data_IF_335142980091
#
_entry.id   IF_335142980091
#
_cell.length_a   1.000
_cell.length_b   1.000
_cell.length_c   1.000
_cell.angle_alpha   90.00
_cell.angle_beta   90.00
_cell.angle_gamma   90.00
#
_symmetry.space_group_name_H-M   'P 1'
#
loop_
_entity.id
_entity.type
_entity.pdbx_description
1 polymer ?
#
# COMPACT_ATOMS: atom_id res chain seq x y z
N UNK A 1 10.46 -17.02 11.26
CA UNK A 1 11.10 -17.55 9.77
C UNK A 1 12.71 -16.60 9.74
N UNK A 2 13.15 -17.39 9.00
CA UNK A 2 14.50 -16.93 8.73
C UNK A 2 14.42 -15.73 7.41
N UNK A 3 15.86 -15.06 6.64
CA UNK A 3 15.33 -13.91 6.11
C UNK A 3 16.78 -13.27 6.42
N UNK A 4 17.84 -12.82 5.20
CA UNK A 4 18.16 -11.73 5.45
C UNK A 4 18.39 -11.02 5.93
N UNK A 5 19.11 -10.35 6.93
CA UNK A 5 19.33 -8.97 7.75
C UNK A 5 18.62 -8.88 8.83
N UNK A 6 17.73 -10.07 9.12
CA UNK A 6 17.30 -9.78 10.36
C UNK A 6 17.27 -9.27 11.93
N UNK A 7 18.86 -9.68 12.50
CA UNK A 7 19.78 -9.52 13.71
C UNK A 7 19.96 -7.96 13.17
N UNK A 8 19.76 -7.45 12.23
CA UNK A 8 20.44 -5.72 12.43
C UNK A 8 19.25 -5.37 12.52
N UNK A 9 17.77 -6.25 12.24
CA UNK A 9 16.45 -5.02 11.88
C UNK A 9 15.84 -5.20 13.35
N UNK A 10 16.27 -6.93 14.44
CA UNK A 10 15.55 -6.79 15.26
C UNK A 10 16.31 -7.67 16.26
N UNK A 11 16.03 -6.84 17.41
CA UNK A 11 16.79 -7.54 18.79
C UNK A 11 16.53 -9.26 18.93
N UNK A 12 17.68 -9.74 19.71
CA UNK A 12 17.25 -11.21 19.87
C UNK A 12 16.14 -11.90 20.43
N UNK A 13 15.58 -11.10 21.44
CA UNK A 13 14.61 -11.54 22.48
C UNK A 13 13.04 -11.02 21.20
N UNK A 14 13.40 -10.11 20.42
CA UNK A 14 12.32 -9.64 19.90
C UNK A 14 11.92 -10.25 18.83
N UNK A 15 13.09 -11.11 18.21
CA UNK A 15 12.73 -11.76 16.98
C UNK A 15 12.51 -13.45 17.99
N UNK A 16 12.44 -13.88 19.26
CA UNK A 16 12.46 -15.26 19.59
C UNK A 16 10.88 -14.72 20.10
N UNK A 17 10.14 -13.20 20.46
CA UNK A 17 9.13 -12.93 21.19
C UNK A 17 8.26 -13.10 19.54
N UNK A 18 8.54 -12.56 18.38
CA UNK A 18 7.15 -12.84 17.48
C UNK A 18 7.60 -13.73 16.82
N UNK A 19 8.66 -14.99 16.69
CA UNK A 19 8.56 -16.23 16.20
C UNK A 19 7.72 -16.74 17.46
N UNK A 20 7.28 -17.10 18.53
CA UNK A 20 6.22 -17.34 19.85
C UNK A 20 4.87 -17.15 19.18
N UNK A 21 5.08 -15.63 19.21
CA UNK A 21 3.83 -15.00 18.78
C UNK A 21 2.94 -15.44 17.19
N UNK A 22 3.92 -15.75 16.28
CA UNK A 22 3.67 -16.49 15.20
C UNK A 22 3.59 -17.63 15.68
N UNK A 23 3.69 -18.25 15.76
CA UNK A 23 3.71 -19.90 16.60
C UNK A 23 2.27 -19.86 16.50
N UNK A 24 2.29 -19.69 17.77
CA UNK A 24 1.03 -19.34 18.51
C UNK A 24 -0.30 -19.42 17.59
N UNK A 25 -0.12 -18.45 17.14
CA UNK A 25 -1.51 -17.91 15.95
C UNK A 25 -1.62 -18.87 15.28
N UNK A 26 -0.29 -19.41 14.45
CA UNK A 26 -0.27 -20.51 13.23
C UNK A 26 -1.07 -21.98 13.89
N UNK A 27 -0.94 -22.18 15.21
CA UNK A 27 -1.35 -23.57 16.17
C UNK A 27 -2.56 -23.15 16.51
N UNK A 28 -3.29 -21.78 16.79
CA UNK A 28 -4.40 -21.72 17.42
C UNK A 28 -5.58 -21.57 16.01
N UNK A 29 -5.92 -21.54 15.20
CA UNK A 29 -6.07 -21.13 14.21
C UNK A 29 -6.09 -21.54 13.25
N UNK A 30 -7.52 -22.14 12.16
CA UNK A 30 -7.14 -22.72 10.83
C UNK A 30 -6.86 -21.37 9.42
N UNK A 31 -5.82 -22.63 8.94
CA UNK A 31 -5.61 -21.69 7.80
C UNK A 31 -6.90 -20.98 6.71
N UNK A 32 -6.94 -19.87 6.43
CA UNK A 32 -7.31 -19.05 5.85
C UNK A 32 -8.81 -18.82 6.06
N UNK A 33 -8.90 -19.04 7.90
CA UNK A 33 -10.14 -19.23 8.98
C UNK A 33 -9.93 -16.93 8.85
N UNK A 34 -11.01 -16.47 8.70
CA UNK A 34 -11.38 -14.69 9.51
C UNK A 34 -10.66 -14.72 10.44
N UNK A 35 -10.80 -15.39 11.75
CA UNK A 35 -9.70 -15.58 13.08
C UNK A 35 -7.89 -15.44 12.71
N UNK A 36 -7.94 -15.99 11.65
CA UNK A 36 -6.60 -16.33 10.85
C UNK A 36 -6.05 -15.03 10.90
N UNK A 37 -7.01 -14.23 9.47
CA UNK A 37 -6.41 -13.06 8.71
C UNK A 37 -6.48 -11.84 9.78
N UNK A 38 -7.59 -12.24 10.38
CA UNK A 38 -7.66 -11.33 11.48
C UNK A 38 -6.58 -11.08 12.59
N UNK A 39 -5.76 -11.71 12.75
CA UNK A 39 -4.45 -12.05 13.94
C UNK A 39 -3.34 -11.93 13.20
N UNK A 40 -2.99 -12.08 11.80
CA UNK A 40 -2.20 -11.98 10.94
C UNK A 40 -2.19 -10.47 10.72
N UNK A 41 -3.42 -9.96 10.11
CA UNK A 41 -3.30 -8.41 10.57
C UNK A 41 -2.91 -7.63 11.93
N UNK A 42 -3.33 -7.80 12.80
CA UNK A 42 -2.92 -7.78 13.71
C UNK A 42 -1.13 -8.05 14.07
N UNK A 43 -0.90 -9.01 13.83
CA UNK A 43 0.34 -8.90 14.22
C UNK A 43 1.00 -8.10 13.27
N UNK A 44 0.55 -8.52 11.73
CA UNK A 44 1.82 -7.38 10.51
C UNK A 44 1.71 -6.16 11.08
N UNK A 45 0.45 -5.31 11.97
CA UNK A 45 0.61 -4.11 12.47
C UNK A 45 1.73 -3.59 13.12
N UNK A 46 2.43 -4.69 14.85
CA UNK A 46 3.52 -4.20 15.39
C UNK A 46 4.57 -4.47 15.01
N UNK A 47 4.86 -5.26 13.92
CA UNK A 47 6.18 -5.74 13.27
C UNK A 47 7.21 -5.00 13.01
N UNK A 48 6.77 -3.64 12.48
CA UNK A 48 7.49 -2.57 12.19
C UNK A 48 7.80 -1.41 13.76
N UNK A 49 6.72 -1.69 14.41
CA UNK A 49 6.75 -1.07 15.74
C UNK A 49 8.17 -1.75 16.51
N UNK A 50 8.44 -2.97 16.26
CA UNK A 50 9.08 -3.65 17.19
C UNK A 50 10.83 -3.66 16.47
N UNK A 51 10.78 -2.76 15.19
CA UNK A 51 12.01 -3.42 14.73
C UNK A 51 12.62 -2.33 14.49
N UNK A 52 14.05 -1.72 14.04
CA UNK A 52 14.67 -1.11 14.06
C UNK A 52 14.60 -0.28 12.93
N UNK A 53 13.72 -0.41 11.99
CA UNK A 53 12.85 0.34 10.62
C UNK A 53 12.23 1.95 11.15
N UNK A 54 12.80 2.96 10.98
CA UNK A 54 12.53 4.15 11.31
C UNK A 54 11.07 4.14 11.46
N UNK A 55 9.87 4.17 10.13
CA UNK A 55 8.44 3.88 10.33
C UNK A 55 8.23 3.49 9.18
N UNK A 56 7.05 3.35 8.96
CA UNK A 56 6.12 2.76 7.75
C UNK A 56 6.51 2.94 6.52
N UNK A 57 6.90 4.58 6.38
CA UNK A 57 7.54 4.92 5.42
C UNK A 57 8.54 5.81 4.88
N UNK A 58 9.55 5.32 6.08
CA UNK A 58 10.77 5.42 6.04
C UNK A 58 11.96 4.05 6.13
N UNK A 59 12.56 3.39 5.11
CA UNK A 59 13.07 2.14 5.31
C UNK A 59 14.61 2.47 5.42
N UNK A 60 14.74 2.66 7.09
CA UNK A 60 16.16 3.40 7.77
C UNK A 60 16.52 2.86 8.78
N UNK A 61 17.51 1.92 9.05
CA UNK A 61 17.66 1.48 10.61
C UNK A 61 17.87 3.00 11.36
N UNK A 62 17.31 2.87 12.16
CA UNK A 62 17.49 3.60 13.73
C UNK A 62 17.42 2.75 15.11
N UNK A 63 18.43 2.64 15.46
CA UNK A 63 18.52 2.02 17.41
C UNK A 63 17.13 2.14 18.09
N UNK A 64 16.37 1.41 17.96
CA UNK A 64 15.47 1.41 19.39
C UNK A 64 15.44 0.28 20.78
N UNK A 65 15.39 0.64 21.48
CA UNK A 65 15.43 0.13 23.27
C UNK A 65 13.85 -0.37 22.74
N UNK A 66 13.81 -1.70 22.56
CA UNK A 66 12.21 -2.33 22.59
C UNK A 66 12.70 -3.34 23.70
N UNK A 67 11.39 -3.18 25.33
CA UNK A 67 11.84 -4.18 25.91
C UNK A 67 11.19 -5.17 25.82
N UNK A 68 11.80 -6.19 26.46
CA UNK A 68 11.01 -7.73 27.03
C UNK A 68 9.76 -7.61 27.51
N UNK A 69 8.69 -8.59 25.98
CA UNK A 69 7.47 -8.10 26.47
C UNK A 69 6.54 -7.47 25.92
N UNK A 70 7.31 -6.28 25.23
CA UNK A 70 6.89 -5.61 24.39
C UNK A 70 5.99 -5.93 23.38
N UNK A 71 6.66 -7.04 22.22
CA UNK A 71 5.47 -7.66 21.34
C UNK A 71 4.21 -7.78 21.48
N UNK A 72 3.99 -8.54 22.43
CA UNK A 72 3.36 -9.32 23.08
C UNK A 72 2.34 -8.20 23.55
N UNK A 73 2.23 -7.23 24.22
CA UNK A 73 1.50 -6.55 25.03
C UNK A 73 1.19 -5.30 23.59
N UNK A 74 1.77 -5.16 22.35
CA UNK A 74 1.45 -4.49 21.46
C UNK A 74 0.46 -5.29 20.33
N UNK A 75 0.62 -6.68 20.58
CA UNK A 75 -0.25 -7.29 20.12
C UNK A 75 -1.72 -7.50 20.63
N UNK A 76 -1.69 -7.70 22.14
CA UNK A 76 -3.05 -7.48 22.49
C UNK A 76 -3.42 -6.18 22.80
N UNK A 77 -2.72 -5.31 22.52
CA UNK A 77 -3.64 -3.97 22.71
C UNK A 77 -4.29 -3.75 21.37
N UNK A 78 -3.48 -4.31 20.46
CA UNK A 78 -4.16 -3.95 18.46
C UNK A 78 -5.09 -5.20 18.36
N UNK A 79 -5.48 -6.01 19.13
CA UNK A 79 -6.37 -6.94 18.83
C UNK A 79 -7.65 -6.44 19.45
N UNK A 80 -7.27 -6.17 20.78
CA UNK A 80 -8.59 -5.29 21.52
C UNK A 80 -8.77 -4.28 20.79
N UNK A 81 -8.37 -3.16 20.46
CA UNK A 81 -8.44 -1.98 19.46
C UNK A 81 -8.99 -2.30 18.14
N UNK A 82 -8.60 -3.53 17.48
CA UNK A 82 -9.39 -3.94 16.32
C UNK A 82 -10.52 -4.50 16.79
N UNK A 83 -10.83 -5.46 17.72
CA UNK A 83 -12.24 -5.98 17.48
C UNK A 83 -13.36 -4.88 18.45
N UNK A 84 -12.71 -3.57 18.79
CA UNK A 84 -13.71 -2.51 19.44
C UNK A 84 -14.27 -2.13 18.31
N UNK A 85 -13.18 -1.60 17.21
CA UNK A 85 -13.95 -1.14 15.68
C UNK A 85 -14.52 -1.90 14.83
N UNK A 86 -14.08 -2.99 14.92
CA UNK A 86 -15.11 -3.98 14.45
C UNK A 86 -16.57 -4.08 14.64
N UNK A 87 -16.70 -4.20 15.99
CA UNK A 87 -18.19 -4.16 16.13
C UNK A 87 -19.07 -3.04 16.23
N UNK A 88 -17.71 -1.49 16.88
CA UNK A 88 -18.52 -0.12 15.87
C UNK A 88 -18.83 0.01 14.61
N UNK A 89 -18.10 -1.26 13.72
CA UNK A 89 -18.66 -1.07 12.08
C UNK A 89 -19.34 -1.96 12.05
N UNK A 90 -19.64 -3.21 12.48
CA UNK A 90 -20.63 -3.88 12.44
C UNK A 90 -21.88 -3.32 12.46
N UNK A 91 -21.72 -2.41 13.87
CA UNK A 91 -23.58 -1.85 14.16
C UNK A 91 -24.05 -0.72 12.89
N UNK A 92 -22.92 -0.16 12.76
CA UNK A 92 -23.04 0.91 11.51
C UNK A 92 -23.22 0.61 10.01
N UNK A 93 -22.30 -0.38 9.88
CA UNK A 93 -22.62 -1.13 8.65
C UNK A 93 -24.25 -2.00 8.11
N UNK A 94 -24.56 -1.50 7.32
CA UNK A 94 -26.30 -2.14 6.56
C UNK A 94 -25.69 -3.18 6.12
N UNK A 95 -26.38 -4.25 5.77
CA UNK A 95 -26.48 -5.70 4.88
C UNK A 95 -25.84 -5.34 3.63
N UNK A 96 -24.25 -4.85 3.56
CA UNK A 96 -23.73 -5.05 2.52
C UNK A 96 -22.77 -5.87 2.49
N UNK A 97 -22.66 -6.57 1.34
CA UNK A 97 -21.60 -7.34 0.96
C UNK A 97 -20.17 -7.49 0.85
N UNK A 98 -19.17 -7.31 1.58
CA UNK A 98 -17.67 -6.94 1.15
C UNK A 98 -17.10 -8.11 -0.02
N UNK A 99 -16.55 -7.88 -1.17
CA UNK A 99 -15.83 -9.05 -1.81
C UNK A 99 -13.71 -8.53 -1.79
N UNK A 100 -13.16 -9.11 -1.21
CA UNK A 100 -11.51 -8.68 -1.12
C UNK A 100 -11.06 -9.10 -1.53
N UNK A 101 -9.97 -9.20 -3.05
CA UNK A 101 -9.93 -10.08 -3.54
C UNK A 101 -7.81 -9.00 -3.95
N UNK A 102 -6.69 -10.13 -3.53
CA UNK A 102 -5.74 -9.75 -3.48
C UNK A 102 -5.78 -10.00 -5.25
N UNK A 103 -4.98 -8.79 -6.45
CA UNK A 103 -5.22 -8.82 -7.59
C UNK A 103 -4.43 -7.93 -8.12
N UNK A 104 -3.52 -8.01 -9.48
CA UNK A 104 -2.98 -6.78 -9.97
C UNK A 104 -4.43 -6.32 -10.82
N UNK A 105 -4.40 -4.77 -10.84
CA UNK A 105 -5.24 -3.87 -11.70
C UNK A 105 -5.11 -3.99 -12.91
N UNK A 106 -3.80 -4.49 -13.68
CA UNK A 106 -3.97 -4.38 -15.02
C UNK A 106 -4.55 -6.06 -15.62
N UNK A 107 -5.49 -6.69 -14.43
CA UNK A 107 -6.11 -7.97 -14.58
C UNK A 107 -6.87 -8.22 -13.84
N UNK A 108 -7.99 -7.18 -14.62
CA UNK A 108 -9.32 -7.49 -13.88
C UNK A 108 -10.27 -8.44 -14.26
N UNK A 109 -9.96 -9.40 -15.26
CA UNK A 109 -11.15 -9.71 -16.15
C UNK A 109 -11.98 -11.00 -15.22
N UNK A 110 -11.76 -11.17 -13.99
CA UNK A 110 -12.86 -11.89 -13.40
C UNK A 110 -14.04 -10.82 -13.07
N UNK A 111 -14.33 -9.15 -13.29
CA UNK A 111 -15.19 -8.39 -13.06
C UNK A 111 -15.79 -8.12 -14.59
N UNK A 112 -17.01 -8.77 -14.25
CA UNK A 112 -18.02 -8.23 -15.54
C UNK A 112 -18.23 -6.99 -16.08
N UNK A 113 -18.17 -6.79 -17.58
CA UNK A 113 -18.10 -5.76 -18.34
C UNK A 113 -19.80 -4.55 -17.43
N UNK A 114 -19.25 -3.47 -17.78
CA UNK A 114 -20.40 -2.56 -17.21
C UNK A 114 -20.93 -3.45 -16.01
N UNK A 115 -20.52 -3.68 -15.10
CA UNK A 115 -21.24 -4.32 -13.71
C UNK A 115 -20.69 -3.04 -12.47
N UNK A 116 -19.71 -1.99 -12.45
CA UNK A 116 -19.27 -1.36 -11.42
C UNK A 116 -20.23 0.32 -11.59
N UNK A 117 -20.61 0.94 -10.62
CA UNK A 117 -21.33 1.99 -10.19
C UNK A 117 -20.67 3.12 -10.38
N UNK A 118 -19.80 2.64 -9.39
CA UNK A 118 -18.29 3.43 -8.94
C UNK A 118 -16.91 3.09 -8.67
N UNK A 119 -16.24 3.52 -9.26
CA UNK A 119 -14.65 2.99 -9.17
C UNK A 119 -14.38 4.15 -8.20
N UNK A 120 -13.41 4.01 -7.24
CA UNK A 120 -12.23 4.99 -5.85
C UNK A 120 -11.14 4.36 -6.36
N UNK A 121 -10.14 4.77 -6.30
CA UNK A 121 -8.75 4.41 -6.39
C UNK A 121 -7.63 5.69 -5.96
N UNK A 122 -6.41 5.30 -5.53
CA UNK A 122 -5.36 6.04 -5.08
C UNK A 122 -4.51 4.84 -5.72
N UNK A 123 -4.02 5.56 -7.25
CA UNK A 123 -3.13 4.17 -7.71
C UNK A 123 -1.83 4.98 -7.00
N UNK A 124 -0.32 4.02 -7.24
CA UNK A 124 0.32 4.16 -6.78
C UNK A 124 1.36 5.28 -7.71
N UNK A 125 2.20 6.49 -7.27
CA UNK A 125 2.30 7.95 -7.47
C UNK A 125 3.99 7.10 -7.78
N UNK A 126 4.01 7.15 -9.53
CA UNK A 126 5.55 7.29 -9.76
C UNK A 126 6.68 7.76 -9.37
N UNK A 127 7.77 6.69 -8.89
CA UNK A 127 8.99 7.65 -8.57
C UNK A 127 8.82 7.60 -6.75
N UNK A 128 7.99 7.91 -6.28
CA UNK A 128 7.40 7.93 -5.13
C UNK A 128 7.96 7.26 -3.49
N UNK A 129 7.11 5.79 -3.88
CA UNK A 129 7.09 5.12 -2.90
C UNK A 129 7.72 3.82 -3.57
N UNK A 130 8.20 2.78 -2.75
CA UNK A 130 8.72 1.50 -2.49
C UNK A 130 7.90 0.48 -1.01
N UNK A 131 6.73 0.40 -1.80
CA UNK A 131 5.34 0.02 -0.44
C UNK A 131 6.10 -1.70 -0.85
N UNK A 132 6.68 -2.33 -1.00
CA UNK A 132 7.07 -3.77 -1.43
C UNK A 132 8.25 -3.60 -0.17
N UNK A 133 9.04 -2.37 0.06
CA UNK A 133 10.29 -2.38 1.07
C UNK A 133 9.92 -1.66 2.27
N UNK A 134 8.89 -1.07 2.04
CA UNK A 134 8.19 -0.38 3.66
C UNK A 134 7.37 -1.64 4.46
N UNK A 135 7.21 -2.65 3.85
CA UNK A 135 6.02 -3.53 3.83
C UNK A 135 7.10 -4.67 4.30
N UNK A 136 8.72 -4.66 3.81
CA UNK A 136 9.32 -5.90 3.41
C UNK A 136 9.54 -7.13 4.91
N UNK A 137 9.53 -6.33 6.04
CA UNK A 137 9.92 -7.03 7.35
C UNK A 137 8.33 -7.47 8.08
N UNK A 138 7.25 -6.47 7.33
CA UNK A 138 5.95 -7.47 7.31
C UNK A 138 5.95 -8.84 6.69
N UNK A 139 6.13 -8.90 5.60
CA UNK A 139 6.39 -9.78 4.86
C UNK A 139 6.71 -10.57 5.19
N UNK A 140 8.15 -10.46 4.93
CA UNK A 140 8.98 -11.75 5.78
C UNK A 140 8.34 -12.35 6.95
N UNK A 141 7.83 -11.64 8.20
CA UNK A 141 7.23 -12.53 9.26
C UNK A 141 6.69 -13.31 9.02
N UNK A 142 5.38 -12.86 7.92
CA UNK A 142 4.00 -13.41 7.76
C UNK A 142 4.41 -14.62 6.00
N UNK A 143 5.77 -14.88 6.00
CA UNK A 143 5.89 -15.61 4.98
C UNK A 143 5.53 -15.31 3.40
N UNK A 144 5.59 -14.35 3.33
CA UNK A 144 5.06 -13.26 2.17
C UNK A 144 6.56 -13.23 1.07
N UNK A 145 5.98 -13.34 -0.02
CA UNK A 145 7.35 -13.51 -1.26
C UNK A 145 7.45 -11.73 -1.64
N UNK A 146 8.12 -11.07 -1.02
CA UNK A 146 8.11 -9.46 -0.79
C UNK A 146 8.77 -9.37 -2.02
N UNK A 147 9.45 -10.26 -3.08
CA UNK A 147 10.50 -10.16 -4.33
C UNK A 147 9.34 -9.62 -5.50
N UNK A 148 8.43 -11.13 -4.82
CA UNK A 148 7.23 -10.77 -6.25
C UNK A 148 6.54 -9.82 -6.30
N UNK A 149 6.47 -8.99 -5.12
CA UNK A 149 5.80 -7.90 -4.56
C UNK A 149 6.48 -6.64 -5.17
N UNK A 150 7.54 -6.90 -5.13
CA UNK A 150 9.19 -5.55 -5.98
C UNK A 150 9.23 -5.70 -7.61
N UNK A 151 8.41 -6.82 -7.92
CA UNK A 151 8.73 -6.99 -9.12
C UNK A 151 7.17 -6.54 -10.02
N UNK A 152 6.28 -6.68 -9.76
CA UNK A 152 4.69 -6.14 -10.22
C UNK A 152 4.45 -5.02 -9.54
N UNK A 153 4.97 -3.86 -8.76
CA UNK A 153 4.88 -2.98 -8.12
C UNK A 153 4.61 -1.94 -9.06
N UNK A 154 3.95 -1.13 -9.24
CA UNK A 154 4.10 0.02 -10.62
C UNK A 154 4.35 1.32 -10.17
N UNK A 155 4.67 1.80 -11.09
CA UNK A 155 5.96 2.99 -10.66
C UNK A 155 6.78 3.33 -9.31
N UNK A 156 7.02 1.87 -9.02
CA UNK A 156 8.01 1.90 -7.61
C UNK A 156 9.29 3.09 -7.97
N UNK A 157 9.82 3.31 -6.68
CA UNK A 157 11.07 4.19 -6.61
C UNK A 157 12.55 3.74 -7.68
N UNK A 158 12.64 2.54 -6.75
CA UNK A 158 13.98 1.62 -7.48
C UNK A 158 14.17 1.26 -8.96
N UNK A 159 12.66 1.57 -9.94
CA UNK A 159 12.47 1.44 -11.12
C UNK A 159 12.95 2.15 -12.05
N UNK A 160 12.92 3.58 -11.30
CA UNK A 160 13.10 5.01 -11.82
C UNK A 160 14.46 5.59 -11.27
N UNK A 161 15.06 5.37 -9.94
CA UNK A 161 15.86 5.62 -9.03
C UNK A 161 17.04 4.42 -10.08
N UNK A 162 17.25 3.66 -9.48
CA UNK A 162 18.22 2.44 -9.84
C UNK A 162 18.31 1.71 -11.04
N UNK A 163 17.08 1.10 -11.97
CA UNK A 163 17.00 1.18 -13.26
C UNK A 163 16.87 1.90 -14.50
N UNK A 164 17.01 3.32 -14.16
CA UNK A 164 17.00 4.59 -14.70
C UNK A 164 15.42 4.22 -15.93
N UNK A 165 14.68 3.53 -15.50
CA UNK A 165 13.46 3.27 -16.07
C UNK A 165 12.79 4.87 -16.23
N UNK A 166 12.00 5.01 -17.43
CA UNK A 166 11.58 6.34 -17.73
C UNK A 166 10.16 6.34 -17.31
N UNK A 167 9.39 7.90 -17.80
CA UNK A 167 7.89 7.57 -16.84
C UNK A 167 6.79 6.62 -17.73
N UNK A 168 7.27 6.66 -18.92
CA UNK A 168 6.67 5.84 -19.97
C UNK A 168 6.39 3.92 -19.55
N UNK A 169 7.14 3.46 -18.75
CA UNK A 169 6.92 2.26 -18.21
C UNK A 169 5.51 2.53 -17.30
N UNK A 170 5.67 3.30 -16.65
CA UNK A 170 4.63 3.31 -15.43
C UNK A 170 3.37 3.96 -16.22
N UNK A 171 3.32 4.89 -17.33
CA UNK A 171 2.18 5.55 -18.30
C UNK A 171 1.49 4.05 -19.04
N UNK A 172 2.07 3.20 -19.33
CA UNK A 172 1.83 1.85 -19.66
C UNK A 172 1.07 1.02 -19.10
N UNK A 173 1.64 0.57 -17.84
CA UNK A 173 1.11 0.24 -16.94
C UNK A 173 0.27 0.96 -16.16
N UNK A 174 -0.48 2.05 -16.28
CA UNK A 174 -1.24 2.38 -15.92
C UNK A 174 -2.28 2.22 -17.13
N UNK A 175 -2.19 2.65 -18.43
CA UNK A 175 -3.12 2.36 -19.23
C UNK A 175 -3.56 0.72 -19.09
N UNK A 176 -2.96 -0.12 -19.15
CA UNK A 176 -3.76 -1.12 -19.16
C UNK A 176 -4.72 -1.34 -17.70
N UNK A 177 -4.11 -0.70 -16.65
CA UNK A 177 -5.58 -0.67 -15.46
C UNK A 177 -6.48 0.19 -16.19
N UNK A 178 -5.94 1.12 -16.93
CA UNK A 178 -7.48 1.86 -17.44
C UNK A 178 -7.93 1.45 -17.99
N UNK A 179 -7.76 0.18 -19.15
CA UNK A 179 -8.67 -0.73 -19.91
C UNK A 179 -9.54 -1.24 -19.47
N UNK A 180 -9.07 -1.82 -18.27
CA UNK A 180 -9.90 -2.46 -17.40
C UNK A 180 -10.73 -1.61 -16.63
N UNK A 181 -10.51 -0.78 -15.99
CA UNK A 181 -11.57 0.91 -15.50
C UNK A 181 -12.62 0.75 -16.51
N UNK A 182 -12.43 1.13 -18.00
CA UNK A 182 -13.47 1.67 -18.87
C UNK A 182 -14.16 0.21 -18.78
N UNK A 183 -13.37 -0.97 -19.32
CA UNK A 183 -14.26 -1.69 -19.27
C UNK A 183 -15.71 -2.55 -18.66
N UNK A 184 -15.19 -2.14 -17.23
CA UNK A 184 -15.86 -2.76 -15.90
C UNK A 184 -17.29 -1.60 -15.60
N UNK A 185 -16.42 -0.45 -15.40
CA UNK A 185 -17.30 1.10 -15.37
C UNK A 185 -19.21 0.82 -16.15
N UNK A 186 -19.92 0.58 -16.02
CA UNK A 186 -21.17 1.12 -16.67
C UNK A 186 -21.12 2.54 -17.17
N UNK A 187 -21.97 2.74 -18.25
CA UNK A 187 -22.17 3.58 -19.08
C UNK A 187 -22.68 5.23 -17.97
N UNK A 188 -22.20 6.39 -18.22
CA UNK A 188 -22.40 7.27 -16.86
C UNK A 188 -22.02 7.04 -15.73
N UNK A 189 -20.90 5.54 -15.29
CA UNK A 189 -20.41 5.69 -13.96
C UNK A 189 -19.40 6.51 -13.47
N UNK A 190 -18.77 7.04 -12.17
CA UNK A 190 -17.75 7.65 -12.07
C UNK A 190 -16.44 6.73 -11.53
N UNK A 191 -15.44 7.47 -11.70
CA UNK A 191 -14.27 7.35 -11.40
C UNK A 191 -13.47 8.11 -10.75
N UNK A 192 -13.09 8.07 -9.46
CA UNK A 192 -12.85 9.14 -8.60
C UNK A 192 -10.99 8.79 -8.27
N UNK A 193 -9.65 9.56 -8.88
CA UNK A 193 -9.18 9.06 -8.39
C UNK A 193 -8.24 10.01 -7.74
N UNK A 194 -7.55 9.52 -6.47
CA UNK A 194 -6.68 10.44 -5.89
C UNK A 194 -4.86 10.17 -6.27
N UNK A 195 -4.07 11.28 -6.44
CA UNK A 195 -2.66 11.25 -7.53
C UNK A 195 -2.03 12.20 -7.48
N UNK A 196 -0.99 12.15 -7.02
CA UNK A 196 0.21 12.80 -6.49
C UNK A 196 0.90 13.12 -7.98
N UNK A 197 1.70 14.54 -8.40
CA UNK A 197 2.67 14.88 -9.03
C UNK A 197 3.91 13.86 -8.85
N UNK A 198 4.87 13.45 -9.71
CA UNK A 198 5.72 12.62 -9.73
C UNK A 198 7.10 13.85 -9.91
N UNK A 199 8.43 13.41 -9.85
CA UNK A 199 9.87 13.96 -9.99
C UNK A 199 10.81 12.76 -10.52
N UNK A 200 11.30 12.73 -11.70
CA UNK A 200 11.94 11.67 -12.49
C UNK A 200 13.36 12.75 -12.91
N UNK A 201 14.23 12.46 -12.59
CA UNK A 201 15.50 13.00 -12.86
C UNK A 201 15.52 14.80 -13.19
N UNK A 202 14.83 14.94 -11.96
CA UNK A 202 14.92 16.65 -12.30
C UNK A 202 13.53 17.03 -12.79
N UNK A 203 12.84 16.18 -13.85
CA UNK A 203 11.78 16.57 -14.39
C UNK A 203 10.23 16.21 -13.66
N UNK A 204 9.22 17.02 -13.28
CA UNK A 204 7.73 17.41 -12.88
C UNK A 204 6.58 16.89 -14.36
N UNK A 205 6.31 15.44 -13.33
CA UNK A 205 5.51 14.96 -14.03
C UNK A 205 4.04 15.56 -13.65
N UNK A 206 3.23 15.99 -14.60
CA UNK A 206 2.09 16.37 -13.74
C UNK A 206 0.68 15.34 -13.92
N UNK A 207 0.51 14.32 -12.94
CA UNK A 207 -0.25 13.44 -12.40
C UNK A 207 -1.46 13.42 -13.34
N UNK A 208 -2.61 14.67 -13.14
CA UNK A 208 -3.86 14.94 -13.87
C UNK A 208 -3.02 15.40 -15.46
N UNK A 209 -2.44 15.40 -15.78
CA UNK A 209 -2.21 14.94 -17.26
C UNK A 209 -1.83 14.11 -17.63
N UNK A 210 -0.90 13.38 -16.67
CA UNK A 210 -1.14 11.71 -17.11
C UNK A 210 -2.48 11.02 -17.32
N UNK A 211 -3.00 11.14 -16.17
CA UNK A 211 -4.55 10.48 -15.74
C UNK A 211 -5.24 10.87 -17.15
N UNK A 212 -5.51 12.16 -17.79
CA UNK A 212 -6.12 13.01 -18.66
C UNK A 212 -5.52 11.95 -20.02
N UNK A 213 -4.55 11.86 -20.37
CA UNK A 213 -3.78 11.32 -21.79
C UNK A 213 -3.72 10.13 -22.04
N UNK A 214 -4.38 9.41 -20.76
CA UNK A 214 -4.42 7.81 -20.33
C UNK A 214 -6.24 7.37 -20.62
N UNK A 215 -6.75 8.27 -20.10
CA UNK A 215 -7.94 8.16 -20.16
C UNK A 215 -9.23 8.38 -20.86
N UNK A 216 -9.16 9.73 -21.53
CA UNK A 216 -9.76 10.15 -22.71
C UNK A 216 -9.62 9.66 -23.76
N UNK A 217 -8.58 8.56 -24.46
CA UNK A 217 -8.88 7.85 -25.62
C UNK A 217 -9.68 6.75 -25.19
N UNK A 218 -9.98 6.19 -23.93
CA UNK A 218 -10.50 5.21 -23.22
C UNK A 218 -12.12 5.53 -23.07
N UNK A 219 -13.05 6.52 -23.77
CA UNK A 219 -13.84 7.21 -23.70
C UNK A 219 -14.36 8.23 -22.23
N UNK A 220 -13.43 8.01 -21.37
CA UNK A 220 -13.65 8.44 -20.18
C UNK A 220 -13.64 10.30 -20.19
N UNK A 221 -14.64 10.93 -19.74
CA UNK A 221 -14.41 12.84 -19.91
C UNK A 221 -14.55 13.62 -18.74
N UNK A 222 -13.82 14.04 -18.60
CA UNK A 222 -13.12 15.08 -17.41
C UNK A 222 -14.07 15.72 -17.01
N UNK A 223 -15.03 15.52 -15.23
CA UNK A 223 -15.35 16.12 -15.36
C UNK A 223 -15.22 17.27 -14.53
N UNK A 224 -13.94 16.98 -12.92
CA UNK A 224 -13.60 18.26 -12.25
C UNK A 224 -12.35 17.41 -11.91
N UNK A 225 -11.59 18.80 -11.25
CA UNK A 225 -10.33 18.14 -10.73
C UNK A 225 -9.96 19.31 -9.05
N UNK A 226 -9.85 18.86 -7.96
CA UNK A 226 -9.38 19.36 -6.93
C UNK A 226 -8.11 18.95 -6.39
N UNK A 227 -7.28 20.01 -6.33
CA UNK A 227 -5.90 20.20 -6.15
C UNK A 227 -5.69 20.65 -4.85
N UNK A 228 -4.38 20.10 -4.36
CA UNK A 228 -3.81 20.25 -3.47
C UNK A 228 -2.11 20.40 -3.00
N UNK A 229 -1.50 21.80 -2.76
CA UNK A 229 -0.18 21.96 -2.34
C UNK A 229 0.35 20.95 -1.40
N UNK A 230 1.04 20.12 -2.16
CA UNK A 230 2.11 18.69 -0.94
C UNK A 230 2.52 19.42 -0.35
N UNK A 231 3.58 20.58 -0.42
CA UNK A 231 4.59 21.32 0.10
C UNK A 231 4.08 21.96 1.27
N UNK A 232 2.51 22.21 1.42
CA UNK A 232 2.05 22.73 2.39
C UNK A 232 1.43 21.67 3.06
N UNK A 233 1.28 20.52 2.81
CA UNK A 233 -0.06 19.85 3.65
C UNK A 233 0.86 18.64 4.58
N UNK A 234 1.98 18.78 4.00
CA UNK A 234 2.89 17.05 4.62
C UNK A 234 4.42 17.68 5.20
N UNK A 235 4.86 17.52 6.68
CA UNK A 235 6.26 17.55 6.97
C UNK A 235 6.39 15.88 6.23
N UNK A 236 6.05 15.25 6.04
CA UNK A 236 6.54 13.97 5.37
C UNK A 236 7.17 14.11 4.33
N UNK A 237 7.06 14.97 3.20
CA UNK A 237 8.26 15.17 2.45
C UNK A 237 9.77 15.82 2.51
N UNK A 238 10.59 15.15 2.41
CA UNK A 238 11.84 15.17 2.48
C UNK A 238 12.31 16.91 1.64
N UNK A 239 13.34 17.42 2.46
CA UNK A 239 14.05 18.56 1.77
C UNK A 239 14.21 18.72 0.38
N UNK A 240 14.47 17.47 -0.33
CA UNK A 240 14.55 17.17 -1.72
C UNK A 240 13.17 17.27 -2.83
N UNK A 241 11.81 16.98 -2.03
CA UNK A 241 11.39 16.86 -2.34
C UNK A 241 10.68 18.51 -2.12
N UNK A 242 10.88 19.55 -1.54
CA UNK A 242 10.42 20.93 -1.57
C UNK A 242 10.89 21.84 -2.82
N UNK A 243 11.57 21.36 -3.54
CA UNK A 243 12.19 22.41 -4.46
C UNK A 243 11.06 22.08 -6.17
N UNK A 244 10.60 21.10 -5.65
CA UNK A 244 9.40 21.12 -6.80
C UNK A 244 7.91 21.41 -6.49
N UNK A 245 7.08 22.38 -7.11
CA UNK A 245 5.71 22.12 -6.95
C UNK A 245 5.15 21.31 -7.53
N UNK A 246 5.12 20.45 -6.35
CA UNK A 246 4.22 18.97 -6.76
C UNK A 246 2.94 19.80 -5.99
N UNK A 247 1.90 18.51 -6.49
CA UNK A 247 0.35 18.84 -6.27
C UNK A 247 -0.08 17.61 -6.36
N UNK A 248 -1.36 16.87 -5.05
CA UNK A 248 -2.04 16.42 -5.34
C UNK A 248 -3.45 16.53 -5.76
N UNK A 249 -3.62 16.04 -6.49
CA UNK A 249 -5.15 15.95 -7.34
C UNK A 249 -6.07 14.92 -7.37
N UNK A 250 -7.39 15.03 -6.94
CA UNK A 250 -8.30 14.39 -6.54
C UNK A 250 -9.49 14.51 -7.63
#
# INVERSE_FOLDING_TARGET
>A
PEFHGRDHWFMTHVQNELAMLRSTITKLTKPESNTRFFLDLAFSSIVNLVSNQDSDTRYAAVEKDVPVGKPTQLLIKRTEMMLERMKDFVTKAEDVTADVRLTDSRQLGFIEDASIDLLVTSPPYANTYDYYLYHKHRMNWLGLNWREAMHDEIGSRQKHSSKKEEIDQYVEDMQQSFVHFARILKPGAYAILIIGDSVIRDVLHKADDIVRNIAEPLGFEWVDCVTYDLGLASKMFSRSFRRTDKEEHI
#
